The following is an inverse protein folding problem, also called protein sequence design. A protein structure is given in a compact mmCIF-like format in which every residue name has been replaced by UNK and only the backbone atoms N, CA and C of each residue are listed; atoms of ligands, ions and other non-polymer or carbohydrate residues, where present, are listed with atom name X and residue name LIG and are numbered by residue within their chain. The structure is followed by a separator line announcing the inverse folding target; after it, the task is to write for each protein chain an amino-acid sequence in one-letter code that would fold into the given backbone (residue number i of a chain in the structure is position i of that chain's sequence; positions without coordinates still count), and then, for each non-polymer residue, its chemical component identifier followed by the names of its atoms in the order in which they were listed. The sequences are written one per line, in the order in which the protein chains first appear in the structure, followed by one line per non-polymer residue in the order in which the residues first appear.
data_IF_946368898087
#
_entry.id   IF_946368898087
#
_cell.length_a   1.000
_cell.length_b   1.000
_cell.length_c   1.000
_cell.angle_alpha   90.00
_cell.angle_beta   90.00
_cell.angle_gamma   90.00
#
_symmetry.space_group_name_H-M   'P 1'
#
loop_
_entity.id
_entity.type
_entity.pdbx_description
1 polymer ?
#
# COMPACT_ATOMS: atom_id res chain seq x y z
N UNK A 1 -0.99 -56.44 -18.41
CA UNK A 1 -1.08 -54.75 -19.17
C UNK A 1 -1.33 -53.58 -18.12
N UNK A 2 -1.10 -53.39 -16.83
CA UNK A 2 -1.25 -52.43 -15.57
C UNK A 2 -1.02 -50.71 -16.09
N UNK A 3 -2.08 -50.18 -16.70
CA UNK A 3 -2.04 -48.61 -17.02
C UNK A 3 -2.68 -48.17 -15.43
N UNK A 4 -1.08 -47.74 -14.70
CA UNK A 4 -0.91 -47.12 -13.70
C UNK A 4 -0.97 -45.68 -13.89
N UNK A 5 -2.14 -44.55 -13.91
CA UNK A 5 -3.17 -43.26 -14.22
C UNK A 5 -2.42 -42.69 -12.55
N UNK A 6 -1.43 -42.18 -12.74
CA UNK A 6 -0.68 -41.08 -12.05
C UNK A 6 -1.21 -40.02 -12.08
N UNK A 7 -2.65 -39.77 -11.32
CA UNK A 7 -2.85 -38.53 -10.75
C UNK A 7 -1.99 -37.69 -10.17
N UNK A 8 -2.06 -36.83 -10.70
CA UNK A 8 -0.66 -35.88 -10.79
C UNK A 8 -1.58 -35.00 -9.63
N UNK A 9 -1.47 -34.91 -8.33
CA UNK A 9 -2.18 -34.15 -7.52
C UNK A 9 -1.60 -32.68 -7.29
N UNK A 10 -2.07 -32.01 -8.54
CA UNK A 10 -1.56 -30.27 -8.46
C UNK A 10 -2.37 -29.38 -6.71
N UNK A 11 -0.97 -30.06 -6.16
CA UNK A 11 -1.14 -29.35 -4.82
C UNK A 11 -1.31 -27.90 -4.87
N UNK A 12 -2.63 -27.44 -4.75
CA UNK A 12 -2.61 -25.52 -4.61
C UNK A 12 -1.65 -25.46 -3.18
N UNK A 13 -0.55 -24.92 -4.26
CA UNK A 13 0.03 -24.12 -3.35
C UNK A 13 -0.50 -22.92 -2.36
N UNK A 14 -0.73 -23.28 -1.06
CA UNK A 14 -1.19 -22.02 -0.18
C UNK A 14 -0.82 -20.56 -0.75
N UNK A 15 -1.38 -19.95 -1.33
CA UNK A 15 -0.92 -18.31 -1.90
C UNK A 15 -1.19 -17.66 -0.57
N UNK A 16 -0.20 -17.32 -0.16
CA UNK A 16 -0.10 -16.61 1.04
C UNK A 16 -0.98 -15.23 0.83
N UNK A 17 -2.01 -14.97 1.24
CA UNK A 17 -2.93 -13.86 1.36
C UNK A 17 -1.95 -12.49 1.05
N UNK A 18 -1.93 -11.97 0.16
CA UNK A 18 -1.26 -10.19 -0.08
C UNK A 18 -2.29 -9.97 0.34
N UNK A 19 -1.75 -8.18 0.88
CA UNK A 19 -2.08 -7.63 1.29
C UNK A 19 -1.40 -6.07 1.31
N UNK A 20 -1.95 -5.03 1.54
CA UNK A 20 -1.60 -3.68 1.57
C UNK A 20 -2.39 -2.91 2.89
N UNK A 21 -1.85 -2.00 3.42
CA UNK A 21 -2.41 -1.10 4.20
C UNK A 21 -1.83 0.23 4.10
N UNK A 22 -2.89 1.05 4.77
CA UNK A 22 -2.97 2.67 4.21
C UNK A 22 -3.10 3.30 5.76
N UNK A 23 -1.92 3.89 5.92
CA UNK A 23 -2.13 4.49 7.45
C UNK A 23 -2.21 6.10 6.96
N UNK A 24 -2.98 6.79 8.04
CA UNK A 24 -3.08 8.50 7.75
C UNK A 24 -2.22 8.73 9.20
N UNK A 25 -1.08 9.77 9.01
CA UNK A 25 -0.37 10.17 9.86
C UNK A 25 0.35 11.71 9.27
N UNK A 26 -0.48 12.08 8.84
CA UNK A 26 -0.91 14.12 8.81
C UNK A 26 -0.46 14.25 9.65
N UNK A 27 0.29 15.23 10.09
CA UNK A 27 1.24 15.94 11.39
C UNK A 27 -0.30 16.99 11.87
N UNK A 28 -0.30 17.28 13.13
CA UNK A 28 -0.64 18.58 13.56
C UNK A 28 -0.52 19.63 12.68
N UNK A 29 -1.19 20.64 12.43
CA UNK A 29 -0.88 22.39 11.78
C UNK A 29 -2.37 23.06 12.60
N UNK A 30 -1.91 24.39 12.56
CA UNK A 30 -3.20 25.30 13.64
C UNK A 30 -3.60 25.24 12.12
N UNK A 31 -5.41 25.78 12.45
CA UNK A 31 -6.41 25.55 11.58
C UNK A 31 -6.81 24.54 10.16
N UNK A 32 -6.20 23.66 10.59
CA UNK A 32 -5.93 22.51 9.41
C UNK A 32 -7.12 21.11 9.95
N UNK A 33 -7.68 20.64 9.24
CA UNK A 33 -8.14 19.24 9.25
C UNK A 33 -7.26 17.90 8.78
N UNK A 34 -6.94 17.09 9.48
CA UNK A 34 -6.07 15.94 9.16
C UNK A 34 -6.67 14.81 8.67
N UNK A 35 -7.79 15.26 8.28
CA UNK A 35 -8.71 14.12 7.41
C UNK A 35 -8.42 13.52 6.18
N UNK A 36 -8.22 11.90 5.91
CA UNK A 36 -7.62 11.10 4.93
C UNK A 36 -9.53 10.42 4.19
N UNK A 37 -9.46 10.67 3.55
CA UNK A 37 -10.62 9.55 2.77
C UNK A 37 -9.86 8.96 1.72
N UNK A 38 -9.95 7.43 1.32
CA UNK A 38 -9.37 6.44 0.85
C UNK A 38 -10.21 5.88 0.09
N UNK A 39 -10.42 5.76 -1.34
CA UNK A 39 -11.52 4.77 -2.47
C UNK A 39 -10.76 4.25 -3.24
N UNK A 40 -10.90 2.81 -2.84
CA UNK A 40 -9.74 1.60 -3.07
C UNK A 40 -10.77 1.07 -4.54
N UNK A 41 -9.80 0.43 -5.24
CA UNK A 41 -10.49 -0.74 -6.58
C UNK A 41 -9.38 -1.59 -7.07
N UNK A 42 -9.84 -2.59 -7.83
CA UNK A 42 -9.22 -3.39 -8.90
C UNK A 42 -9.97 -3.15 -10.31
N UNK A 43 -9.76 -4.29 -10.89
CA UNK A 43 -10.82 -4.17 -12.40
C UNK A 43 -11.98 -4.87 -11.58
N UNK A 44 -11.72 -5.74 -10.93
CA UNK A 44 -13.08 -6.67 -10.15
C UNK A 44 -13.26 -6.64 -8.67
N UNK A 45 -13.05 -5.70 -7.80
CA UNK A 45 -13.10 -5.46 -6.86
C UNK A 45 -13.25 -4.03 -6.48
N UNK A 46 -14.58 -3.59 -6.11
CA UNK A 46 -14.34 -2.17 -5.79
C UNK A 46 -14.18 -2.29 -4.09
N UNK A 47 -13.45 -2.18 -3.41
CA UNK A 47 -13.12 -1.91 -1.86
C UNK A 47 -13.66 -0.83 -0.79
N UNK A 48 -14.23 0.40 -2.11
CA UNK A 48 -14.88 1.36 -1.65
C UNK A 48 -14.22 2.45 -0.87
N UNK A 49 -14.53 3.53 0.07
CA UNK A 49 -14.56 4.47 0.44
C UNK A 49 -14.18 4.61 2.02
N UNK A 50 -13.49 4.95 2.24
CA UNK A 50 -12.75 4.46 3.78
C UNK A 50 -12.63 6.02 4.28
N UNK A 51 -12.93 6.58 5.22
CA UNK A 51 -12.54 7.53 6.30
C UNK A 51 -11.82 7.26 7.25
N UNK A 52 -9.87 7.49 7.33
CA UNK A 52 -9.47 7.60 8.24
C UNK A 52 -8.58 8.51 8.97
N UNK A 53 -9.30 8.67 10.70
CA UNK A 53 -9.01 9.86 11.33
C UNK A 53 -7.16 9.84 11.26
N UNK A 54 -6.78 10.38 11.74
CA UNK A 54 -5.31 11.13 12.29
C UNK A 54 -4.68 9.63 12.98
N UNK A 55 -3.51 8.94 12.88
CA UNK A 55 -3.08 7.67 13.46
C UNK A 55 -4.07 6.52 13.09
N UNK A 56 -5.04 6.32 12.24
CA UNK A 56 -5.91 4.88 11.86
C UNK A 56 -4.85 4.61 10.36
N UNK A 57 -5.11 3.31 10.45
CA UNK A 57 -4.64 2.13 9.06
C UNK A 57 -6.52 1.54 8.70
N UNK A 58 -6.09 0.94 7.47
CA UNK A 58 -7.15 0.05 7.09
C UNK A 58 -5.92 -0.66 6.42
N UNK A 59 -6.16 -1.95 6.50
CA UNK A 59 -5.36 -3.18 6.08
C UNK A 59 -6.78 -3.87 4.62
N UNK A 60 -5.95 -4.26 3.61
CA UNK A 60 -6.94 -4.97 2.72
C UNK A 60 -6.15 -6.29 3.12
N UNK A 61 -6.67 -7.52 2.85
CA UNK A 61 -6.02 -8.84 2.63
C UNK A 61 -6.36 -9.59 1.61
N UNK A 62 -6.23 -10.28 0.83
CA UNK A 62 -6.81 -10.98 -0.36
C UNK A 62 -6.12 -11.83 -1.42
N UNK A 63 -6.82 -12.69 -2.19
CA UNK A 63 -5.61 -13.48 -2.67
C UNK A 63 -5.36 -13.15 -4.18
N UNK A 64 -3.70 -12.87 -4.24
CA UNK A 64 -3.59 -12.69 -5.86
C UNK A 64 -3.60 -13.36 -6.54
N UNK A 65 -3.44 -12.56 -8.08
CA UNK A 65 -3.75 -13.53 -9.36
C UNK A 65 -2.62 -12.98 -9.95
N UNK A 66 -1.93 -14.92 -10.69
CA UNK A 66 -0.51 -13.99 -11.46
C UNK A 66 -0.70 -15.52 -12.51
N UNK A 67 -1.08 -14.72 -13.45
CA UNK A 67 -1.04 -15.72 -14.56
C UNK A 67 0.10 -14.90 -15.85
N UNK A 68 0.74 -15.78 -15.97
CA UNK A 68 2.24 -15.49 -17.05
C UNK A 68 1.16 -15.19 -18.08
N UNK A 69 0.48 -15.97 -18.55
CA UNK A 69 -0.25 -16.06 -20.29
C UNK A 69 -1.69 -15.87 -20.33
N UNK A 70 -2.55 -15.23 -19.96
CA UNK A 70 -2.36 -14.01 -21.17
C UNK A 70 -1.98 -12.98 -19.89
N UNK A 71 -1.07 -12.47 -19.58
CA UNK A 71 -0.75 -11.87 -18.18
C UNK A 71 -1.43 -11.32 -17.40
N UNK A 72 -2.43 -11.49 -16.83
CA UNK A 72 -2.82 -11.36 -15.37
C UNK A 72 -2.66 -11.26 -14.19
N UNK A 73 -2.43 -9.86 -14.42
CA UNK A 73 -2.13 -9.88 -12.14
C UNK A 73 -3.13 -8.82 -11.46
N UNK A 74 -3.41 -9.09 -10.52
CA UNK A 74 -4.16 -8.34 -9.55
C UNK A 74 -3.53 -7.17 -9.00
N UNK A 75 -4.32 -6.06 -9.58
CA UNK A 75 -3.95 -4.63 -9.38
C UNK A 75 -5.06 -3.40 -8.75
N UNK A 76 -4.00 -3.04 -7.96
CA UNK A 76 -5.25 -2.22 -6.52
C UNK A 76 -4.81 -0.19 -7.04
N UNK A 77 -5.83 0.27 -7.06
CA UNK A 77 -5.47 1.69 -7.31
C UNK A 77 -6.21 2.10 -6.07
N UNK A 78 -5.53 3.42 -5.28
CA UNK A 78 -6.51 3.96 -4.76
C UNK A 78 -6.39 5.69 -4.91
N UNK A 79 -7.66 6.41 -4.80
CA UNK A 79 -7.66 7.36 -4.85
C UNK A 79 -7.38 8.23 -3.37
N UNK A 80 -6.45 9.01 -3.41
CA UNK A 80 -6.31 10.15 -1.63
C UNK A 80 -7.38 10.95 -1.68
N UNK A 81 -7.83 11.47 -1.17
CA UNK A 81 -8.57 12.75 -0.80
C UNK A 81 -8.30 13.13 0.59
N UNK A 82 -7.17 14.30 0.54
CA UNK A 82 -6.75 14.77 1.78
C UNK A 82 -7.31 15.89 1.88
N UNK A 83 -7.72 16.68 3.20
CA UNK A 83 -8.20 18.09 3.58
C UNK A 83 -7.76 19.41 2.77
N UNK A 84 -6.08 19.37 2.12
CA UNK A 84 -5.66 20.09 1.77
C UNK A 84 -5.28 20.07 0.37
N UNK A 85 -5.66 18.93 -0.70
CA UNK A 85 -5.11 18.72 -1.51
C UNK A 85 -6.18 18.84 -2.71
N UNK A 86 -5.71 18.65 -3.66
CA UNK A 86 -7.16 18.56 -4.77
C UNK A 86 -8.28 18.33 -4.36
N UNK A 87 -9.91 18.38 -4.60
CA UNK A 87 -11.06 18.00 -4.47
C UNK A 87 -11.15 16.83 -5.29
N UNK A 88 -10.90 16.56 -6.09
CA UNK A 88 -10.77 15.65 -7.06
C UNK A 88 -9.98 14.33 -6.98
N UNK A 89 -9.19 14.60 -5.69
CA UNK A 89 -8.20 13.32 -5.25
C UNK A 89 -6.83 13.22 -5.93
N UNK A 90 -6.05 12.26 -5.85
CA UNK A 90 -4.78 11.72 -6.05
C UNK A 90 -4.79 10.31 -6.00
N UNK A 91 -4.06 9.75 -7.23
CA UNK A 91 -4.26 8.52 -7.68
C UNK A 91 -3.03 7.97 -7.51
N UNK A 92 -3.01 6.64 -6.77
CA UNK A 92 -1.71 6.20 -6.84
C UNK A 92 -2.14 4.64 -6.66
N UNK A 93 -0.70 3.84 -7.34
CA UNK A 93 -0.81 2.33 -7.18
C UNK A 93 -0.60 1.92 -5.83
N UNK A 94 -1.49 1.42 -4.73
CA UNK A 94 -1.21 0.79 -4.20
C UNK A 94 -0.43 -1.09 -3.86
N UNK A 95 -1.08 -1.39 -4.79
CA UNK A 95 -0.98 -3.00 -4.72
C UNK A 95 -0.58 -3.18 -6.83
N UNK A 96 0.47 -4.23 -6.92
CA UNK A 96 0.24 -4.46 -8.20
C UNK A 96 0.92 -6.12 -7.94
N UNK A 97 0.64 -7.39 -8.39
CA UNK A 97 0.57 -8.71 -8.68
C UNK A 97 2.08 -8.74 -9.43
N UNK A 98 2.54 -7.63 -10.16
CA UNK A 98 4.03 -7.79 -10.98
C UNK A 98 5.67 -8.25 -10.13
N UNK A 99 5.74 -8.73 -10.46
CA UNK A 99 7.72 -8.82 -10.33
C UNK A 99 7.98 -8.30 -9.36
N UNK A 100 8.38 -6.93 -10.19
CA UNK A 100 8.82 -6.14 -9.89
C UNK A 100 8.49 -5.17 -8.79
N UNK A 101 7.03 -5.34 -8.82
CA UNK A 101 6.42 -4.47 -7.18
C UNK A 101 6.32 -5.53 -6.16
N UNK A 102 6.31 -6.58 -6.19
CA UNK A 102 6.37 -7.37 -5.48
C UNK A 102 7.51 -7.95 -4.23
N UNK A 103 8.65 -7.44 -5.36
CA UNK A 103 9.99 -7.80 -4.89
C UNK A 103 10.45 -6.68 -4.02
N UNK A 104 9.97 -5.48 -4.27
CA UNK A 104 10.21 -3.85 -2.95
C UNK A 104 9.17 -4.40 -1.76
N UNK A 105 8.62 -5.50 -1.27
CA UNK A 105 7.70 -5.01 -0.75
C UNK A 105 6.70 -6.51 -0.15
N UNK A 106 6.82 -7.42 -0.67
CA UNK A 106 6.02 -8.74 -0.13
C UNK A 106 7.28 -9.70 0.01
N UNK A 107 8.51 -9.46 -0.67
CA UNK A 107 9.47 -10.62 -0.24
C UNK A 107 9.70 -11.03 1.28
N UNK A 108 8.86 -12.17 1.48
CA UNK A 108 8.86 -12.89 2.70
C UNK A 108 10.08 -12.90 4.10
N UNK A 109 11.04 -12.74 3.09
CA UNK A 109 12.45 -12.74 4.07
C UNK A 109 12.62 -11.60 4.92
N UNK A 110 12.09 -10.35 4.09
CA UNK A 110 13.11 -9.28 4.84
C UNK A 110 12.27 -7.84 4.72
N UNK A 111 11.37 -7.76 4.07
CA UNK A 111 10.22 -6.08 4.05
C UNK A 111 8.75 -6.20 3.81
N UNK A 112 7.95 -5.64 4.87
CA UNK A 112 7.34 -5.11 5.40
C UNK A 112 6.79 -3.82 4.41
N UNK A 113 5.32 -3.32 3.64
CA UNK A 113 5.56 -2.51 3.19
C UNK A 113 4.11 -1.76 3.61
N UNK A 114 3.92 -0.13 3.56
CA UNK A 114 2.57 0.27 4.27
C UNK A 114 3.15 1.42 3.65
N UNK A 115 1.35 2.00 3.26
CA UNK A 115 1.30 3.18 2.82
C UNK A 115 1.20 4.27 3.59
N UNK A 116 1.60 5.43 3.72
CA UNK A 116 1.61 6.30 4.66
C UNK A 116 1.95 8.08 4.08
N UNK A 117 0.28 8.06 4.19
CA UNK A 117 -0.11 9.77 4.19
C UNK A 117 0.27 10.93 5.30
N UNK A 118 1.43 11.10 4.82
CA UNK A 118 1.52 12.91 5.37
C UNK A 118 1.10 13.83 4.65
N UNK A 119 1.40 14.73 5.34
CA UNK A 119 1.18 16.54 4.91
C UNK A 119 1.64 17.00 3.53
N UNK A 120 2.87 16.47 3.27
CA UNK A 120 3.72 16.68 2.10
C UNK A 120 3.32 15.66 0.94
N UNK A 121 3.39 14.28 1.09
CA UNK A 121 3.33 13.27 -0.28
C UNK A 121 2.49 12.25 0.86
N UNK A 122 1.96 11.45 -0.03
CA UNK A 122 2.40 9.74 -0.43
C UNK A 122 3.35 8.85 -0.37
N UNK A 123 3.90 8.33 1.31
CA UNK A 123 4.57 7.71 1.34
C UNK A 123 4.98 6.25 1.20
N UNK A 124 5.61 5.37 1.09
CA UNK A 124 5.67 4.09 0.72
C UNK A 124 6.66 3.83 2.39
N UNK A 125 6.42 3.22 3.11
CA UNK A 125 7.32 3.07 4.31
C UNK A 125 7.45 1.76 4.23
N UNK A 126 8.79 1.61 3.82
CA UNK A 126 9.31 -0.39 4.45
C UNK A 126 9.68 -0.34 5.68
N UNK A 127 9.41 -1.74 6.33
CA UNK A 127 9.45 -2.29 7.45
C UNK A 127 10.33 -3.08 7.60
N UNK A 128 12.00 -2.91 8.21
CA UNK A 128 12.86 -4.14 7.56
C UNK A 128 13.33 -4.65 9.77
N UNK A 129 13.49 -6.05 10.26
CA UNK A 129 13.91 -5.94 11.38
C UNK A 129 15.56 -5.86 11.18
N UNK A 130 15.94 -5.53 11.93
CA UNK A 130 17.49 -5.59 12.32
C UNK A 130 17.83 -6.65 12.49
N UNK A 131 19.28 -7.12 13.37
CA UNK A 131 20.01 -8.76 13.43
C UNK A 131 19.19 -8.92 15.56
N UNK A 132 18.82 -7.83 15.90
CA UNK A 132 18.34 -7.45 17.27
C UNK A 132 16.68 -8.14 16.94
N UNK A 133 15.83 -7.79 15.80
CA UNK A 133 14.40 -7.97 15.41
C UNK A 133 13.58 -6.52 16.07
N UNK A 134 14.59 -5.56 16.34
CA UNK A 134 13.61 -4.28 15.86
C UNK A 134 13.66 -3.83 14.39
N UNK A 135 12.34 -2.77 14.63
CA UNK A 135 11.71 -2.57 13.63
C UNK A 135 12.69 -1.06 12.86
N UNK A 136 12.94 -1.20 11.66
CA UNK A 136 13.33 -0.13 11.10
C UNK A 136 12.59 0.68 10.22
N UNK A 137 12.45 1.41 9.90
CA UNK A 137 11.22 2.43 9.05
C UNK A 137 11.96 2.99 8.05
N UNK A 138 12.37 2.81 6.41
CA UNK A 138 12.52 4.25 5.69
C UNK A 138 11.05 4.28 4.93
N UNK A 139 11.10 5.40 4.60
CA UNK A 139 10.21 6.17 4.24
C UNK A 139 10.12 6.84 2.79
N UNK A 140 9.54 6.13 1.54
CA UNK A 140 9.94 6.88 0.45
C UNK A 140 8.89 7.46 -0.29
N UNK A 141 9.22 8.90 -0.35
CA UNK A 141 8.60 9.83 -1.03
C UNK A 141 7.69 9.19 -2.31
N UNK A 142 6.31 8.63 -2.49
CA UNK A 142 5.76 8.26 -3.88
C UNK A 142 5.12 9.42 -4.51
N UNK A 143 4.85 10.10 -4.03
CA UNK A 143 3.38 10.83 -4.63
C UNK A 143 3.41 12.68 -3.25
N UNK A 144 4.09 14.00 -4.16
CA UNK A 144 3.73 14.57 -3.35
C UNK A 144 2.31 15.39 -3.85
N UNK A 145 1.42 16.01 -2.74
CA UNK A 145 0.14 16.36 -2.69
C UNK A 145 0.13 17.65 -4.07
N UNK A 146 -0.91 18.09 -4.74
CA UNK A 146 -0.98 19.11 -5.70
C UNK A 146 -1.61 19.84 -4.29
N UNK A 147 -0.77 21.05 -4.28
CA UNK A 147 -1.32 22.10 -3.16
C UNK A 147 -0.49 22.09 -2.03
N UNK A 148 -0.01 21.01 -1.51
CA UNK A 148 0.79 20.41 -0.73
C UNK A 148 2.11 21.27 -0.56
N UNK A 149 3.15 21.96 -1.26
CA UNK A 149 4.13 22.51 -2.11
C UNK A 149 4.07 23.99 -1.34
N UNK A 150 3.22 24.50 -0.48
CA UNK A 150 3.00 25.74 0.29
C UNK A 150 3.63 26.31 1.37
N UNK A 151 4.83 24.58 1.61
CA UNK A 151 4.54 24.26 3.28
C UNK A 151 6.67 24.47 3.18
N UNK A 152 6.77 25.61 3.93
CA UNK A 152 8.54 25.31 3.95
C UNK A 152 8.50 24.75 5.21
N UNK A 153 9.10 23.62 5.66
CA UNK A 153 9.21 22.71 7.32
C UNK A 153 10.26 24.10 8.00
N UNK A 154 9.12 24.39 8.95
CA UNK A 154 9.68 25.18 10.04
C UNK A 154 10.80 24.45 10.79
N UNK A 155 11.94 24.26 11.21
CA UNK A 155 12.91 23.66 11.68
C UNK A 155 12.38 23.96 12.75
N UNK A 156 12.35 22.41 13.89
CA UNK A 156 12.03 22.57 15.35
C UNK A 156 13.39 22.94 15.81
N UNK A 157 13.53 23.93 16.47
CA UNK A 157 14.80 24.02 17.24
C UNK A 157 14.72 23.23 18.15
N UNK A 158 15.59 22.07 19.12
CA UNK A 158 15.73 21.44 19.98
C UNK A 158 15.44 21.46 21.34
#
# INVERSE_FOLDING_TARGET
MWCLLIASACFPSTTSAARFEVRNEISRYPGRNRSLTVNCWSSNNKLGMHALKPGQSKSWSFTPIFIKIPFIYTYFECMFFTAFGSPYGQKATVFAGERLFRWQCDNPDEEECIWVVKRDGLYLRRIKRDDKGQRLYGDELRMPWIGGTNYHPVQEDP
#
